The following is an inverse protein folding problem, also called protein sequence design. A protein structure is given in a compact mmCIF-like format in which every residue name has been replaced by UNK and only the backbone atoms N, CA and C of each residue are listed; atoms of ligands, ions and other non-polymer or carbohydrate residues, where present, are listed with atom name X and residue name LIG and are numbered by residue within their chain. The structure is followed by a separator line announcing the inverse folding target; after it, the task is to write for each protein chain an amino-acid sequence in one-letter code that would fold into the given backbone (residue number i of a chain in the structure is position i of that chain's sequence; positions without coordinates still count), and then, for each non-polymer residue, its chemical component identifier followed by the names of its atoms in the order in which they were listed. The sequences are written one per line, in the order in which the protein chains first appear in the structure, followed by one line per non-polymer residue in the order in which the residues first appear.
data_IF_506704947998
#
_entry.id   IF_506704947998
#
_cell.length_a   1.000
_cell.length_b   1.000
_cell.length_c   1.000
_cell.angle_alpha   90.00
_cell.angle_beta   90.00
_cell.angle_gamma   90.00
#
_symmetry.space_group_name_H-M   'P 1'
#
loop_
_entity.id
_entity.type
_entity.pdbx_description
1 polymer ?
#
# COMPACT_ATOMS: atom_id res chain seq x y z
N UNK A 1 13.66 -10.21 -37.42
CA UNK A 1 13.62 -9.11 -36.92
C UNK A 1 14.85 -8.70 -36.04
N UNK A 2 15.43 -7.48 -36.49
CA UNK A 2 16.86 -7.58 -35.84
C UNK A 2 16.35 -6.74 -34.69
N UNK A 3 17.52 -7.17 -33.53
CA UNK A 3 16.64 -6.61 -32.16
C UNK A 3 17.93 -5.41 -31.99
N UNK A 4 16.95 -3.95 -32.50
CA UNK A 4 17.91 -2.79 -31.94
C UNK A 4 18.26 -3.09 -30.73
N UNK A 5 19.74 -3.22 -30.16
CA UNK A 5 20.50 -2.98 -29.10
C UNK A 5 20.31 -1.21 -29.13
N UNK A 6 20.00 -0.12 -28.43
CA UNK A 6 20.65 1.15 -28.68
C UNK A 6 21.85 1.14 -27.35
N UNK A 7 23.05 1.02 -28.95
CA UNK A 7 24.56 1.94 -28.37
C UNK A 7 24.56 2.67 -27.40
N UNK A 8 23.81 2.92 -26.55
CA UNK A 8 24.62 3.92 -25.09
C UNK A 8 25.66 4.28 -25.51
N UNK A 9 26.85 2.96 -25.18
CA UNK A 9 28.00 3.49 -25.58
C UNK A 9 28.55 3.99 -26.14
N UNK A 10 27.90 4.96 -27.57
CA UNK A 10 28.71 5.98 -27.77
C UNK A 10 28.77 7.25 -27.64
N UNK A 11 28.10 7.70 -26.32
CA UNK A 11 27.93 8.64 -25.81
C UNK A 11 29.14 8.90 -24.61
N UNK A 12 29.91 8.04 -24.31
CA UNK A 12 30.87 7.81 -22.81
C UNK A 12 31.86 8.60 -23.68
N UNK A 13 32.28 9.40 -24.33
CA UNK A 13 33.32 9.77 -25.11
C UNK A 13 34.04 11.00 -24.62
N UNK A 14 33.18 11.65 -23.82
CA UNK A 14 33.88 13.07 -23.11
C UNK A 14 34.24 12.69 -21.54
N UNK A 15 35.78 12.59 -21.55
CA UNK A 15 36.22 12.80 -20.68
C UNK A 15 35.93 13.91 -19.26
N UNK A 16 35.87 14.07 -18.52
CA UNK A 16 35.15 15.06 -17.65
C UNK A 16 36.30 15.60 -17.13
N UNK A 17 36.78 16.61 -17.41
CA UNK A 17 38.20 17.48 -16.32
C UNK A 17 37.70 17.69 -15.00
N UNK A 18 37.92 16.88 -14.00
CA UNK A 18 37.96 16.96 -12.70
C UNK A 18 38.60 18.00 -12.44
N UNK A 19 39.44 18.80 -12.96
CA UNK A 19 40.31 19.75 -12.81
C UNK A 19 39.95 21.12 -12.01
N UNK A 20 38.79 21.68 -12.55
CA UNK A 20 38.16 22.73 -11.72
C UNK A 20 37.49 22.97 -10.90
N UNK A 21 38.43 23.54 -10.08
CA UNK A 21 38.29 23.61 -8.49
C UNK A 21 37.10 24.74 -8.46
N UNK A 22 35.97 23.84 -7.72
CA UNK A 22 35.14 24.53 -7.00
C UNK A 22 34.03 23.61 -6.30
N UNK A 23 34.47 23.35 -4.80
CA UNK A 23 33.73 22.16 -3.66
C UNK A 23 32.56 21.16 -4.34
N UNK A 24 33.03 20.21 -5.69
CA UNK A 24 32.11 19.52 -5.94
C UNK A 24 31.70 18.40 -5.46
N UNK A 25 30.19 18.52 -5.18
CA UNK A 25 29.49 17.22 -4.51
C UNK A 25 30.28 15.81 -4.61
N UNK A 26 30.44 15.24 -3.85
CA UNK A 26 31.43 13.82 -4.23
C UNK A 26 30.42 13.20 -5.19
N UNK A 27 30.47 12.31 -6.16
CA UNK A 27 28.81 11.36 -6.75
C UNK A 27 28.78 10.51 -5.46
N UNK A 28 29.43 10.03 -4.68
CA UNK A 28 28.90 9.70 -3.17
C UNK A 28 27.62 9.91 -2.88
N UNK A 29 27.76 11.40 -2.76
CA UNK A 29 26.19 12.49 -2.45
C UNK A 29 25.56 12.48 -3.00
N UNK A 30 25.88 12.05 -4.53
CA UNK A 30 24.37 11.97 -5.30
C UNK A 30 23.26 10.72 -4.95
N UNK A 31 23.34 9.96 -4.09
CA UNK A 31 22.65 8.51 -3.88
C UNK A 31 21.38 9.22 -2.53
N UNK A 32 20.51 8.86 -2.46
CA UNK A 32 19.70 9.09 -1.78
C UNK A 32 20.19 8.25 -0.02
N UNK A 33 20.09 9.08 0.94
CA UNK A 33 20.17 8.01 1.91
C UNK A 33 19.24 6.99 2.81
N UNK A 34 18.00 7.17 2.09
CA UNK A 34 17.15 6.40 2.34
C UNK A 34 17.43 4.81 1.56
N UNK A 35 17.84 4.95 0.35
CA UNK A 35 18.02 4.33 -0.55
C UNK A 35 19.58 3.95 -1.26
N UNK A 36 20.31 3.70 -0.61
CA UNK A 36 21.88 4.13 -1.28
C UNK A 36 21.82 3.12 -2.86
N UNK A 37 20.73 2.79 -3.59
CA UNK A 37 20.81 2.16 -4.91
C UNK A 37 19.86 3.18 -5.62
N UNK A 38 19.51 4.16 -5.57
CA UNK A 38 18.60 5.35 -6.41
C UNK A 38 19.63 6.66 -6.37
N UNK A 39 19.58 6.77 -7.78
CA UNK A 39 20.27 8.15 -7.93
C UNK A 39 19.33 9.19 -7.63
N UNK A 40 19.82 10.56 -6.33
CA UNK A 40 19.07 11.86 -6.23
C UNK A 40 18.68 12.30 -7.64
N UNK A 41 17.89 12.76 -8.91
CA UNK A 41 17.61 13.60 -9.62
C UNK A 41 18.45 14.88 -9.37
N UNK A 42 17.70 15.65 -8.34
CA UNK A 42 17.88 16.70 -7.49
C UNK A 42 19.71 16.82 -7.17
N UNK A 43 20.46 16.34 -6.94
CA UNK A 43 21.34 16.08 -6.55
C UNK A 43 22.61 15.81 -7.47
N UNK A 44 21.88 15.07 -8.30
CA UNK A 44 22.92 15.13 -9.77
C UNK A 44 22.84 16.22 -10.48
N UNK A 45 21.05 16.84 -10.80
CA UNK A 45 21.25 18.29 -11.29
C UNK A 45 22.31 19.08 -10.82
N UNK A 46 22.18 19.48 -9.10
CA UNK A 46 23.31 20.17 -8.38
C UNK A 46 24.84 20.39 -8.58
N UNK A 47 25.04 18.44 -8.11
CA UNK A 47 26.35 18.40 -8.59
C UNK A 47 27.09 19.00 -9.74
N UNK A 48 26.18 18.66 -10.66
CA UNK A 48 26.27 18.50 -12.19
C UNK A 48 26.59 20.19 -12.75
N UNK A 49 25.60 21.27 -12.29
CA UNK A 49 25.39 22.43 -13.17
C UNK A 49 26.04 23.32 -12.00
N UNK A 50 25.67 23.18 -10.43
CA UNK A 50 25.74 24.03 -9.24
C UNK A 50 24.89 24.98 -9.12
N UNK A 51 23.16 24.54 -9.63
CA UNK A 51 22.46 25.16 -9.46
C UNK A 51 21.07 24.50 -8.72
N UNK A 52 19.99 25.39 -8.21
CA UNK A 52 18.54 24.72 -8.10
C UNK A 52 17.87 24.63 -8.93
N UNK A 53 17.68 23.65 -9.76
CA UNK A 53 16.63 23.00 -10.60
C UNK A 53 15.14 23.65 -10.66
N UNK A 54 14.98 23.92 -11.95
CA UNK A 54 12.57 24.43 -11.74
C UNK A 54 12.87 22.03 -12.06
N UNK A 55 11.74 22.39 -11.71
CA UNK A 55 11.41 20.51 -11.74
C UNK A 55 10.47 20.60 -12.19
N UNK A 56 9.81 19.48 -13.38
CA UNK A 56 8.62 19.50 -14.26
C UNK A 56 8.10 17.55 -14.21
N UNK A 57 7.35 17.13 -13.98
CA UNK A 57 7.15 15.66 -13.91
C UNK A 57 5.79 15.01 -14.63
N UNK A 58 6.44 14.51 -15.54
CA UNK A 58 5.16 13.59 -16.18
C UNK A 58 5.14 12.17 -16.03
N UNK A 59 4.18 11.84 -15.83
CA UNK A 59 3.50 10.76 -14.60
C UNK A 59 2.59 9.85 -15.78
N UNK A 60 2.61 8.39 -15.77
CA UNK A 60 2.04 7.19 -16.52
C UNK A 60 2.40 7.25 -17.62
N UNK A 61 3.53 7.41 -18.49
CA UNK A 61 4.52 7.38 -19.33
C UNK A 61 4.89 5.99 -19.64
N UNK A 62 4.70 5.41 -21.12
CA UNK A 62 5.58 4.40 -21.43
C UNK A 62 7.22 4.36 -21.81
N UNK A 63 7.52 4.75 -20.30
CA UNK A 63 9.16 4.88 -20.33
C UNK A 63 10.33 4.05 -21.58
N UNK A 64 9.61 3.00 -21.55
CA UNK A 64 10.47 2.44 -22.56
C UNK A 64 10.23 2.87 -24.07
N UNK A 65 9.20 2.58 -24.39
CA UNK A 65 8.83 3.40 -25.69
C UNK A 65 9.28 4.85 -25.90
N UNK A 66 8.99 5.86 -25.15
CA UNK A 66 9.40 7.12 -25.08
C UNK A 66 11.16 7.44 -24.88
N UNK A 67 11.52 6.49 -24.16
CA UNK A 67 13.02 6.81 -24.34
C UNK A 67 13.65 6.02 -25.38
N UNK A 68 13.22 4.86 -26.10
CA UNK A 68 13.84 4.68 -27.34
C UNK A 68 13.61 5.76 -28.58
N UNK A 69 12.13 6.47 -28.90
CA UNK A 69 11.95 7.61 -29.31
C UNK A 69 12.46 9.18 -29.41
N UNK A 70 13.18 9.60 -28.27
CA UNK A 70 13.88 9.87 -27.72
C UNK A 70 15.44 10.13 -27.79
N UNK A 71 15.46 9.00 -27.91
CA UNK A 71 16.96 8.84 -27.82
C UNK A 71 17.13 9.05 -29.75
N UNK A 72 16.60 8.70 -30.79
CA UNK A 72 16.00 8.45 -32.14
C UNK A 72 16.22 10.21 -32.25
N UNK A 73 15.08 11.23 -31.80
CA UNK A 73 15.08 12.19 -31.96
C UNK A 73 15.80 13.24 -31.53
N UNK A 74 16.34 13.47 -30.69
CA UNK A 74 17.32 13.93 -29.77
C UNK A 74 18.77 13.68 -29.59
N UNK A 75 19.00 12.85 -30.37
CA UNK A 75 20.56 12.11 -30.14
C UNK A 75 21.25 13.27 -30.42
N UNK A 76 21.24 14.20 -31.59
CA UNK A 76 22.32 15.63 -31.27
C UNK A 76 22.06 16.42 -30.58
N UNK A 77 21.29 16.46 -29.68
CA UNK A 77 21.52 17.90 -28.69
C UNK A 77 21.73 16.72 -26.93
N UNK A 78 22.04 15.64 -27.10
CA UNK A 78 22.52 14.93 -26.28
C UNK A 78 23.67 15.20 -25.79
N UNK A 79 24.26 15.99 -25.10
CA UNK A 79 25.24 16.20 -24.33
C UNK A 79 26.00 15.16 -23.57
N UNK A 80 25.51 14.76 -22.56
CA UNK A 80 26.22 13.63 -21.76
C UNK A 80 24.78 12.35 -21.30
N UNK A 81 25.38 11.35 -20.92
CA UNK A 81 24.50 10.06 -20.24
C UNK A 81 24.93 9.98 -19.12
N UNK A 82 24.27 9.37 -17.87
CA UNK A 82 24.12 8.75 -16.95
C UNK A 82 23.14 7.77 -16.92
N UNK A 83 23.37 6.26 -16.15
CA UNK A 83 22.02 5.46 -16.29
C UNK A 83 22.57 4.64 -15.15
N UNK A 84 22.06 3.83 -14.33
CA UNK A 84 21.89 2.49 -13.95
C UNK A 84 21.22 1.28 -14.61
N UNK A 85 21.96 -0.15 -14.21
CA UNK A 85 20.94 -1.01 -14.87
C UNK A 85 20.93 -2.07 -13.53
N UNK A 86 19.97 -2.58 -13.63
CA UNK A 86 19.79 -3.61 -12.75
C UNK A 86 20.12 -4.94 -13.43
N UNK A 87 20.57 -5.97 -12.89
CA UNK A 87 21.15 -7.23 -13.38
C UNK A 87 20.20 -8.35 -12.80
N UNK A 88 19.67 -8.99 -13.91
CA UNK A 88 18.76 -10.12 -12.71
C UNK A 88 19.65 -11.76 -12.98
N UNK A 89 19.70 -12.53 -11.84
CA UNK A 89 20.21 -13.52 -12.17
C UNK A 89 19.64 -14.83 -13.00
N UNK A 90 18.53 -14.40 -13.48
CA UNK A 90 17.72 -15.44 -14.26
C UNK A 90 17.62 -15.28 -15.96
N UNK A 91 17.82 -14.08 -15.79
CA UNK A 91 18.10 -13.60 -17.65
C UNK A 91 19.55 -12.81 -17.81
N UNK A 92 19.73 -13.50 -18.85
CA UNK A 92 21.29 -12.71 -19.47
C UNK A 92 21.28 -11.26 -19.93
N UNK A 93 19.60 -10.66 -19.99
CA UNK A 93 19.42 -8.88 -20.30
C UNK A 93 19.40 -8.15 -18.94
N UNK A 94 20.41 -7.13 -18.68
CA UNK A 94 20.41 -6.09 -17.83
C UNK A 94 19.57 -5.34 -18.41
N UNK A 95 18.39 -4.63 -17.32
CA UNK A 95 17.44 -3.41 -17.93
C UNK A 95 17.59 -2.01 -17.46
N UNK A 96 17.45 -1.03 -17.82
CA UNK A 96 17.94 0.34 -17.39
C UNK A 96 16.41 0.12 -16.55
N UNK A 97 17.10 0.67 -15.24
CA UNK A 97 16.33 1.30 -14.51
C UNK A 97 15.85 3.07 -14.15
N UNK A 98 17.04 3.76 -14.29
CA UNK A 98 17.09 5.11 -14.83
C UNK A 98 18.18 5.08 -15.90
N UNK A 99 17.83 6.75 -16.68
CA UNK A 99 18.69 6.88 -17.65
C UNK A 99 18.30 8.86 -17.41
N UNK A 100 19.29 9.38 -17.20
CA UNK A 100 19.52 10.67 -17.86
C UNK A 100 20.45 11.41 -18.41
N UNK A 101 20.09 11.95 -19.33
CA UNK A 101 20.40 12.94 -20.38
C UNK A 101 20.76 14.09 -20.20
N UNK A 102 22.02 14.68 -20.77
CA UNK A 102 21.99 16.15 -20.39
C UNK A 102 21.71 16.92 -21.72
N UNK A 103 20.85 17.68 -21.88
CA UNK A 103 20.78 18.90 -23.10
C UNK A 103 20.94 20.22 -22.63
N UNK A 104 21.14 20.73 -24.05
CA UNK A 104 21.28 22.20 -23.96
C UNK A 104 22.13 22.94 -22.85
N UNK A 105 21.70 24.11 -22.35
CA UNK A 105 22.39 24.65 -21.41
C UNK A 105 22.30 23.94 -20.19
N UNK A 106 21.08 23.77 -19.39
CA UNK A 106 20.99 22.72 -18.20
C UNK A 106 19.99 22.01 -17.65
N UNK A 107 19.75 21.05 -19.33
CA UNK A 107 18.33 20.19 -19.12
C UNK A 107 19.25 19.16 -18.68
N UNK A 108 18.61 18.15 -17.52
CA UNK A 108 17.86 16.66 -17.31
C UNK A 108 16.91 16.38 -17.90
N UNK A 109 16.57 15.49 -18.68
CA UNK A 109 15.38 14.48 -19.04
C UNK A 109 16.30 13.26 -18.06
N UNK A 110 15.53 12.98 -16.99
CA UNK A 110 15.35 11.78 -16.59
C UNK A 110 13.91 10.51 -16.84
N UNK A 111 14.34 9.79 -17.30
CA UNK A 111 13.53 7.89 -17.60
C UNK A 111 13.82 7.27 -16.61
N UNK A 112 12.92 7.25 -15.53
CA UNK A 112 12.44 6.04 -14.49
C UNK A 112 11.83 5.08 -15.04
N UNK A 113 12.31 3.70 -15.23
CA UNK A 113 12.02 2.49 -15.66
C UNK A 113 10.83 1.57 -14.88
N UNK A 114 11.35 1.65 -14.00
CA UNK A 114 10.52 1.48 -12.79
C UNK A 114 9.30 2.21 -12.25
N UNK A 115 9.09 3.44 -12.71
CA UNK A 115 7.86 4.52 -11.87
C UNK A 115 7.14 4.47 -12.94
N UNK A 116 7.73 4.58 -14.44
CA UNK A 116 7.10 4.89 -15.59
C UNK A 116 6.81 6.65 -15.54
N UNK A 117 7.85 7.10 -14.94
CA UNK A 117 8.09 8.28 -14.98
C UNK A 117 9.06 9.38 -15.89
N UNK A 118 8.88 10.31 -16.28
CA UNK A 118 9.90 11.11 -16.79
C UNK A 118 10.34 12.54 -16.39
N UNK A 119 11.01 12.92 -15.64
CA UNK A 119 11.84 13.90 -14.92
C UNK A 119 12.37 14.91 -15.93
N UNK A 120 12.14 16.24 -15.59
CA UNK A 120 12.75 17.24 -16.34
C UNK A 120 13.61 18.36 -15.20
N UNK A 121 14.43 18.21 -15.35
CA UNK A 121 15.13 19.63 -14.72
C UNK A 121 16.00 20.10 -15.22
N UNK A 122 15.69 21.70 -14.96
CA UNK A 122 15.98 22.65 -15.58
C UNK A 122 16.25 24.17 -14.85
N UNK A 123 17.17 24.99 -15.78
CA UNK A 123 17.27 26.49 -14.31
C UNK A 123 17.24 27.17 -15.51
N UNK A 124 18.29 27.62 -16.63
CA UNK A 124 18.65 28.53 -17.41
C UNK A 124 17.93 28.23 -18.91
N UNK A 125 18.09 26.40 -18.96
CA UNK A 125 17.55 26.07 -20.43
C UNK A 125 15.41 27.10 -20.31
N UNK A 126 15.69 27.61 -22.03
CA UNK A 126 14.41 27.89 -22.14
C UNK A 126 13.00 27.03 -21.75
N UNK A 127 11.98 27.43 -21.01
CA UNK A 127 10.71 26.51 -21.18
C UNK A 127 10.16 26.37 -22.44
N UNK A 128 10.49 27.28 -23.55
CA UNK A 128 9.79 26.58 -24.52
C UNK A 128 10.34 25.28 -25.01
N UNK A 129 11.79 24.88 -24.75
CA UNK A 129 12.51 23.71 -25.09
C UNK A 129 12.04 22.58 -24.40
N UNK A 130 11.89 23.34 -23.49
CA UNK A 130 10.93 21.88 -22.18
C UNK A 130 9.95 21.74 -22.38
N UNK A 131 8.75 22.25 -22.92
CA UNK A 131 7.55 22.26 -23.40
C UNK A 131 7.13 21.26 -24.67
N UNK A 132 8.21 21.79 -25.51
CA UNK A 132 8.06 21.06 -26.52
C UNK A 132 8.56 19.76 -26.60
N UNK A 133 9.67 19.15 -25.94
CA UNK A 133 10.09 17.69 -25.52
C UNK A 133 8.92 17.09 -24.41
N UNK A 134 8.26 17.92 -23.37
CA UNK A 134 7.15 17.45 -22.61
C UNK A 134 6.10 16.70 -23.82
N UNK A 135 6.00 17.87 -24.73
CA UNK A 135 4.39 17.74 -25.40
C UNK A 135 4.59 16.19 -26.37
N UNK A 136 5.55 16.25 -26.57
CA UNK A 136 5.96 14.96 -27.87
C UNK A 136 6.10 13.87 -26.97
N UNK A 137 6.62 13.93 -25.79
CA UNK A 137 6.30 12.45 -24.84
C UNK A 137 4.99 12.46 -24.47
N UNK A 138 4.23 13.06 -24.43
CA UNK A 138 2.78 12.82 -24.02
C UNK A 138 1.95 12.27 -25.05
N UNK A 139 2.74 11.83 -26.34
CA UNK A 139 2.33 10.64 -26.87
C UNK A 139 2.14 9.35 -26.68
N UNK A 140 3.32 9.07 -25.54
CA UNK A 140 3.55 7.80 -24.85
C UNK A 140 2.49 7.64 -23.58
N UNK A 141 1.57 8.28 -23.56
CA UNK A 141 1.19 8.42 -21.86
C UNK A 141 0.36 7.20 -22.29
N UNK A 142 0.21 6.59 -20.77
CA UNK A 142 -0.67 5.22 -20.70
C UNK A 142 -2.05 5.14 -20.43
N UNK A 143 -2.88 5.14 -21.28
CA UNK A 143 -4.33 4.80 -20.15
C UNK A 143 -3.68 4.37 -18.69
N UNK A 144 -4.28 5.30 -18.03
CA UNK A 144 -4.17 4.64 -16.22
C UNK A 144 -4.75 3.55 -16.31
N UNK A 145 -3.33 2.51 -15.67
CA UNK A 145 -3.80 1.06 -15.74
C UNK A 145 -4.99 0.93 -14.89
N UNK A 146 -6.01 -0.19 -15.02
CA UNK A 146 -7.18 -0.60 -14.36
C UNK A 146 -6.33 -0.36 -13.06
N UNK A 147 -7.51 0.80 -12.09
CA UNK A 147 -6.56 0.12 -10.15
C UNK A 147 -6.57 -1.43 -10.29
N UNK A 148 -5.65 -1.80 -10.07
CA UNK A 148 -5.73 -3.44 -9.25
C UNK A 148 -5.26 -3.12 -8.01
N UNK A 149 -6.68 -3.65 -7.08
CA UNK A 149 -6.28 -3.72 -5.95
C UNK A 149 -5.26 -4.26 -5.02
N UNK A 150 -4.94 -3.06 -4.00
CA UNK A 150 -3.84 -3.13 -3.54
C UNK A 150 -3.78 -2.47 -1.97
N UNK A 151 -2.80 -3.49 -1.29
CA UNK A 151 -2.84 -2.78 -0.11
C UNK A 151 -1.29 -2.52 0.53
N UNK A 152 -1.17 -1.14 1.21
CA UNK A 152 -0.28 -1.08 1.66
C UNK A 152 0.15 -1.59 3.44
N UNK A 153 1.06 -2.25 3.26
CA UNK A 153 1.35 -2.89 4.64
C UNK A 153 2.67 -1.41 5.68
N UNK A 154 2.01 -0.61 6.65
CA UNK A 154 2.85 -0.16 7.65
C UNK A 154 3.77 -1.10 8.22
N UNK A 155 5.32 -0.41 8.01
CA UNK A 155 6.08 -1.40 8.77
C UNK A 155 7.13 -0.25 9.23
N UNK A 156 8.07 -0.82 10.29
CA UNK A 156 8.69 0.07 11.11
C UNK A 156 9.92 -0.18 10.90
N UNK A 157 11.13 0.45 10.01
CA UNK A 157 12.35 0.18 9.42
C UNK A 157 13.02 1.13 11.01
N UNK A 158 14.44 1.13 10.33
CA UNK A 158 15.61 1.83 10.90
C UNK A 158 15.84 3.17 10.43
N UNK A 159 14.72 3.38 9.70
CA UNK A 159 14.54 4.59 9.35
C UNK A 159 13.09 5.97 9.09
N UNK A 160 12.16 4.86 10.21
CA UNK A 160 11.13 5.17 10.83
C UNK A 160 10.03 4.43 9.92
N UNK A 161 8.56 5.31 9.79
CA UNK A 161 7.74 3.94 9.45
C UNK A 161 7.71 4.21 7.96
N UNK A 162 7.78 3.09 7.23
CA UNK A 162 7.26 3.49 6.09
C UNK A 162 6.27 2.40 5.57
N UNK A 163 5.72 2.51 4.08
CA UNK A 163 4.32 1.54 3.45
C UNK A 163 5.33 0.95 2.30
N UNK A 164 4.79 -0.43 2.64
CA UNK A 164 4.89 -1.24 1.60
C UNK A 164 3.92 -1.86 1.07
N UNK A 165 3.61 -1.69 -0.64
CA UNK A 165 2.70 -1.96 -0.87
C UNK A 165 2.42 -3.44 -1.63
N UNK A 166 1.28 -4.30 -1.57
CA UNK A 166 1.05 -5.83 -1.50
C UNK A 166 0.05 -5.45 -2.56
N UNK A 167 -0.02 -7.12 -3.55
CA UNK A 167 -0.70 -7.12 -4.28
C UNK A 167 -2.25 -7.89 -3.56
N UNK A 168 -3.32 -7.58 -3.77
CA UNK A 168 -4.68 -8.25 -3.07
C UNK A 168 -4.84 -9.22 -4.41
N UNK A 169 -5.35 -10.30 -3.71
CA UNK A 169 -6.46 -11.30 -5.49
C UNK A 169 -7.59 -10.77 -4.75
N UNK A 170 -8.20 -10.64 -5.67
CA UNK A 170 -9.21 -10.69 -5.37
C UNK A 170 -10.45 -11.64 -5.13
N UNK A 171 -10.74 -11.17 -4.30
CA UNK A 171 -11.51 -12.51 -3.66
C UNK A 171 -13.37 -13.15 -4.20
N UNK A 172 -13.53 -14.54 -4.50
CA UNK A 172 -14.54 -14.99 -5.20
C UNK A 172 -16.14 -14.52 -4.15
N UNK A 173 -15.93 -13.62 -3.43
CA UNK A 173 -17.17 -13.39 -2.35
C UNK A 173 -18.64 -12.74 -2.96
N UNK A 174 -19.46 -13.09 -2.79
CA UNK A 174 -20.61 -12.63 -3.03
C UNK A 174 -21.63 -12.31 -1.48
N UNK A 175 -22.02 -11.32 -1.60
CA UNK A 175 -22.08 -10.43 0.43
C UNK A 175 -23.47 -11.34 0.87
N UNK A 176 -24.61 -11.46 -0.76
CA UNK A 176 -26.19 -11.96 -0.13
C UNK A 176 -26.18 -13.62 0.14
N UNK A 177 -24.41 -14.37 -0.46
CA UNK A 177 -24.46 -15.73 -0.22
C UNK A 177 -23.91 -15.41 1.60
N UNK A 178 -22.92 -14.92 1.98
CA UNK A 178 -22.19 -15.20 2.64
C UNK A 178 -21.79 -14.56 3.99
N UNK A 179 -23.30 -13.63 3.84
CA UNK A 179 -23.46 -13.13 5.10
C UNK A 179 -25.46 -13.14 5.63
N UNK A 180 -25.69 -12.89 6.58
CA UNK A 180 -27.06 -12.62 7.06
C UNK A 180 -27.76 -11.35 6.36
N UNK A 181 -29.22 -11.79 5.90
CA UNK A 181 -29.88 -10.82 5.36
C UNK A 181 -29.79 -9.16 5.79
N UNK A 182 -29.54 -8.91 7.16
CA UNK A 182 -29.78 -7.78 7.76
C UNK A 182 -28.14 -7.14 7.74
N UNK A 183 -26.96 -7.63 7.07
CA UNK A 183 -25.75 -6.99 6.57
C UNK A 183 -25.98 -6.17 5.13
N UNK A 184 -27.16 -6.67 4.48
CA UNK A 184 -27.05 -6.03 3.07
C UNK A 184 -27.41 -4.76 3.36
N UNK A 185 -28.15 -3.71 3.88
CA UNK A 185 -28.28 -2.69 4.07
C UNK A 185 -26.58 -2.41 4.92
N UNK A 186 -26.57 -2.45 6.10
CA UNK A 186 -25.20 -1.97 6.56
C UNK A 186 -24.11 -2.19 5.41
N UNK A 187 -23.51 -3.21 4.27
CA UNK A 187 -22.94 -3.44 3.84
C UNK A 187 -22.82 -2.09 2.68
N UNK A 188 -24.09 -1.78 2.12
CA UNK A 188 -24.46 -0.34 1.14
C UNK A 188 -23.93 0.71 2.12
N UNK A 189 -24.28 1.18 3.52
CA UNK A 189 -24.00 2.08 3.98
C UNK A 189 -22.63 2.25 4.13
N UNK A 190 -21.71 1.16 4.47
CA UNK A 190 -20.20 0.82 4.38
C UNK A 190 -19.59 1.30 3.28
N UNK A 191 -19.86 0.54 2.07
CA UNK A 191 -19.69 0.71 0.45
C UNK A 191 -19.77 2.24 0.17
N UNK A 192 -20.91 2.95 0.13
CA UNK A 192 -20.89 4.06 -0.33
C UNK A 192 -20.13 4.91 0.79
N UNK A 193 -20.07 5.12 1.94
CA UNK A 193 -18.72 5.48 2.71
C UNK A 193 -17.73 6.02 2.42
N UNK A 194 -17.47 5.13 2.49
CA UNK A 194 -15.61 4.36 1.85
C UNK A 194 -15.65 4.93 1.12
N UNK A 195 -16.40 4.77 -0.29
CA UNK A 195 -16.06 5.15 -1.37
C UNK A 195 -15.86 6.80 -2.04
N UNK A 196 -16.55 7.91 -0.79
CA UNK A 196 -16.63 9.44 -0.79
C UNK A 196 -15.47 9.98 -0.62
N UNK A 197 -14.65 10.51 -1.81
CA UNK A 197 -13.77 11.51 -1.68
C UNK A 197 -13.86 12.39 -0.09
N UNK A 198 -13.15 12.93 0.47
CA UNK A 198 -13.14 13.83 1.04
C UNK A 198 -14.30 13.94 2.43
N UNK A 199 -13.88 12.41 3.01
CA UNK A 199 -15.02 11.52 4.00
C UNK A 199 -13.70 11.32 4.96
N UNK A 200 -14.38 11.02 6.02
CA UNK A 200 -13.54 10.26 7.61
C UNK A 200 -14.92 9.90 8.51
N UNK A 201 -14.45 9.01 9.15
CA UNK A 201 -15.28 8.17 10.30
C UNK A 201 -14.42 6.70 9.97
N UNK A 202 -15.21 5.95 11.32
CA UNK A 202 -15.08 4.71 12.07
C UNK A 202 -16.19 3.94 11.20
N UNK A 203 -15.29 2.50 10.70
CA UNK A 203 -16.52 1.28 10.65
C UNK A 203 -15.68 0.32 11.66
N UNK A 204 -16.53 -0.39 12.82
CA UNK A 204 -16.32 -1.48 13.19
C UNK A 204 -17.21 -2.62 13.37
N UNK A 205 -16.36 -3.51 13.06
CA UNK A 205 -16.40 -4.68 12.40
C UNK A 205 -16.40 -6.06 13.42
N UNK A 206 -17.26 -6.44 14.43
CA UNK A 206 -17.06 -7.68 15.53
C UNK A 206 -17.49 -8.62 15.13
N UNK A 207 -17.74 -9.81 15.95
CA UNK A 207 -18.25 -11.20 15.96
C UNK A 207 -17.51 -12.57 16.21
N UNK A 208 -17.43 -13.39 16.31
CA UNK A 208 -16.68 -14.73 16.16
C UNK A 208 -16.05 -14.75 15.53
N UNK A 209 -14.73 -15.47 15.77
CA UNK A 209 -14.08 -16.23 14.73
C UNK A 209 -14.76 -16.92 13.53
N UNK A 210 -14.05 -17.04 12.46
CA UNK A 210 -14.50 -17.83 11.50
C UNK A 210 -15.98 -17.34 10.49
N UNK A 211 -16.12 -15.71 11.43
CA UNK A 211 -17.92 -15.47 10.55
C UNK A 211 -17.54 -14.48 9.26
N UNK A 212 -16.06 -14.07 8.90
CA UNK A 212 -15.59 -13.64 7.63
C UNK A 212 -15.22 -12.29 7.53
N UNK A 213 -14.93 -11.30 8.73
CA UNK A 213 -14.66 -10.11 9.15
C UNK A 213 -13.51 -10.23 8.16
N UNK A 214 -12.26 -10.82 7.84
CA UNK A 214 -11.03 -10.60 7.29
C UNK A 214 -11.41 -10.72 5.64
N UNK A 215 -12.34 -12.05 5.30
CA UNK A 215 -12.94 -11.92 3.52
C UNK A 215 -13.71 -10.93 3.08
N UNK A 216 -14.44 -10.13 4.45
CA UNK A 216 -15.38 -8.89 4.06
C UNK A 216 -14.15 -7.85 4.12
N UNK A 217 -13.19 -7.41 4.78
CA UNK A 217 -12.43 -6.60 4.28
C UNK A 217 -11.88 -6.87 3.21
N UNK A 218 -11.39 -8.15 2.60
CA UNK A 218 -10.73 -7.65 1.61
C UNK A 218 -11.28 -8.06 0.15
N UNK A 219 -12.70 -8.06 0.40
CA UNK A 219 -13.96 -7.66 -0.75
C UNK A 219 -13.74 -6.39 -0.83
N UNK A 220 -14.25 -5.44 0.43
CA UNK A 220 -13.81 -3.97 0.30
C UNK A 220 -12.97 -3.02 -0.16
N UNK A 221 -11.73 -4.00 -0.02
CA UNK A 221 -10.43 -3.15 -0.53
C UNK A 221 -10.31 -3.77 -2.12
N UNK A 222 -10.71 -4.53 -2.55
CA UNK A 222 -11.39 -4.42 -4.24
C UNK A 222 -12.06 -4.30 -4.56
N UNK A 223 -12.97 -3.69 -4.04
CA UNK A 223 -14.53 -2.75 -4.63
C UNK A 223 -13.95 -1.06 -4.21
N UNK A 224 -12.90 -0.57 -3.78
CA UNK A 224 -12.81 0.82 -3.29
C UNK A 224 -11.45 0.74 -4.12
N UNK A 225 -11.44 1.96 -4.70
CA UNK A 225 -10.68 3.21 -5.51
C UNK A 225 -9.29 3.73 -4.49
N UNK A 226 -9.67 3.52 -3.55
CA UNK A 226 -8.75 4.41 -2.35
C UNK A 226 -7.20 3.29 -1.85
N UNK A 227 -6.32 4.45 -1.35
CA UNK A 227 -5.33 3.74 -0.95
C UNK A 227 -5.72 2.98 -0.20
N UNK A 228 -5.49 1.70 0.38
CA UNK A 228 -5.43 1.08 1.92
C UNK A 228 -4.64 0.89 2.14
N UNK A 229 -4.54 1.40 3.82
CA UNK A 229 -3.03 1.19 4.47
C UNK A 229 -3.73 -0.05 5.91
N UNK A 230 -3.00 -0.89 5.47
CA UNK A 230 -3.10 -1.92 6.80
C UNK A 230 -2.06 -1.95 8.10
N UNK A 231 -2.15 -1.13 9.43
CA UNK A 231 -2.06 -1.58 10.25
C UNK A 231 -1.81 -3.10 10.98
N UNK A 232 -0.64 -3.36 11.21
CA UNK A 232 -0.88 -4.99 11.46
C UNK A 232 -0.42 -4.61 13.31
N UNK A 233 -1.35 -5.76 13.83
CA UNK A 233 -1.49 -5.75 15.31
C UNK A 233 -0.47 -5.55 16.00
N UNK A 234 0.57 -5.97 15.75
CA UNK A 234 2.10 -6.19 16.16
C UNK A 234 2.51 -4.63 16.22
N UNK A 235 1.79 -3.77 15.60
CA UNK A 235 2.45 -1.99 15.36
C UNK A 235 1.37 -0.99 15.77
N UNK A 236 -0.08 -1.96 16.78
CA UNK A 236 -0.72 -0.88 17.09
C UNK A 236 -0.20 0.37 18.24
N UNK A 237 1.20 -0.13 18.77
CA UNK A 237 1.70 1.37 19.45
C UNK A 237 2.08 2.31 18.55
N UNK A 238 2.16 2.44 17.09
CA UNK A 238 2.47 2.82 16.11
C UNK A 238 1.71 4.30 16.19
N UNK A 239 0.04 4.09 16.19
CA UNK A 239 -0.67 4.97 16.27
C UNK A 239 -0.34 5.74 17.04
N UNK A 240 0.69 5.62 18.11
CA UNK A 240 0.95 6.85 19.41
C UNK A 240 2.45 7.69 19.04
N UNK A 241 3.01 7.17 17.82
CA UNK A 241 4.33 7.48 17.32
C UNK A 241 4.22 8.81 16.65
N UNK A 242 4.74 9.47 16.72
CA UNK A 242 4.95 10.89 16.23
C UNK A 242 5.29 10.97 14.51
N UNK A 243 5.81 9.81 14.71
CA UNK A 243 6.62 9.43 12.95
C UNK A 243 5.75 9.01 11.99
N UNK A 244 4.33 8.39 12.68
CA UNK A 244 3.56 8.23 11.74
C UNK A 244 2.63 8.95 10.61
N UNK A 245 2.56 10.44 11.77
CA UNK A 245 2.27 11.90 11.73
C UNK A 245 2.60 11.97 9.75
N UNK A 246 4.26 11.92 9.38
CA UNK A 246 4.32 11.87 8.00
C UNK A 246 3.39 11.52 6.89
N UNK A 247 3.59 9.84 7.31
CA UNK A 247 2.82 8.70 6.49
C UNK A 247 1.41 9.29 6.30
N UNK A 248 0.68 9.93 6.93
CA UNK A 248 -0.81 10.54 7.49
C UNK A 248 -0.70 11.18 6.42
N UNK A 249 0.31 12.08 6.19
CA UNK A 249 0.06 13.57 5.14
C UNK A 249 0.42 13.16 3.85
N UNK A 250 1.30 11.95 3.82
CA UNK A 250 1.75 12.03 2.42
C UNK A 250 0.39 11.13 1.94
N UNK A 251 -0.34 10.31 2.68
CA UNK A 251 -1.34 9.26 2.00
C UNK A 251 -2.78 10.10 2.22
N UNK A 252 -3.51 11.21 2.26
CA UNK A 252 -4.68 11.73 2.43
C UNK A 252 -5.79 10.76 1.92
N UNK A 253 -6.82 11.12 2.38
CA UNK A 253 -8.16 10.17 1.56
C UNK A 253 -7.89 8.59 1.64
N UNK A 254 -7.10 8.32 2.60
CA UNK A 254 -6.67 7.25 2.57
C UNK A 254 -7.95 5.76 3.29
N UNK A 255 -7.71 4.80 3.78
CA UNK A 255 -8.55 3.72 4.41
C UNK A 255 -7.32 3.34 5.24
N UNK A 256 -7.55 3.28 6.50
CA UNK A 256 -7.10 2.57 7.70
C UNK A 256 -7.56 1.56 7.91
N UNK A 257 -6.89 0.29 8.19
CA UNK A 257 -7.39 -1.27 8.09
C UNK A 257 -6.63 -1.80 9.48
N UNK A 258 -7.62 -1.92 10.47
CA UNK A 258 -6.62 -2.55 11.83
C UNK A 258 -7.48 -3.77 11.89
N UNK A 259 -6.95 -5.02 11.85
CA UNK A 259 -7.52 -6.10 11.99
C UNK A 259 -6.57 -6.87 13.62
N UNK A 260 -7.65 -7.10 14.40
CA UNK A 260 -7.62 -7.73 15.58
C UNK A 260 -7.00 -6.59 16.93
N UNK A 261 -8.32 -5.45 16.67
CA UNK A 261 -8.12 -4.26 17.14
C UNK A 261 -8.47 -4.29 18.75
N UNK A 262 -8.73 -5.62 19.11
CA UNK A 262 -8.84 -5.68 20.70
C UNK A 262 -7.70 -4.59 21.53
N UNK A 263 -6.68 -4.72 21.75
CA UNK A 263 -5.68 -4.06 22.79
C UNK A 263 -5.71 -2.80 22.28
N UNK A 264 -6.41 -1.88 21.08
CA UNK A 264 -6.30 -0.78 20.80
C UNK A 264 -7.59 0.00 21.26
N UNK A 265 -8.75 -0.62 21.16
CA UNK A 265 -10.13 -0.18 21.34
C UNK A 265 -10.96 -0.40 22.89
N UNK A 266 -10.51 -1.98 23.34
CA UNK A 266 -10.68 -2.05 24.76
C UNK A 266 -11.25 -0.74 25.80
N UNK A 267 -11.90 -0.83 26.48
CA UNK A 267 -12.10 0.34 27.35
C UNK A 267 -10.97 0.34 28.44
N UNK A 268 -10.49 1.68 28.87
CA UNK A 268 -9.74 1.94 30.08
C UNK A 268 -9.52 1.13 31.04
N UNK A 269 -8.97 0.26 31.37
CA UNK A 269 -9.36 -0.39 32.75
C UNK A 269 -7.65 0.44 33.75
N UNK A 270 -6.73 0.80 33.06
CA UNK A 270 -5.67 1.35 33.80
C UNK A 270 -4.62 2.46 33.09
N UNK A 271 -5.30 3.73 33.54
CA UNK A 271 -4.59 4.74 33.19
C UNK A 271 -4.12 4.99 31.78
N UNK A 272 -4.88 5.78 30.64
CA UNK A 272 -4.15 6.33 29.22
C UNK A 272 -3.76 5.72 28.39
N UNK A 273 -5.58 5.42 27.60
CA UNK A 273 -4.64 4.55 26.42
C UNK A 273 -4.44 5.05 25.57
N UNK A 274 -3.57 5.67 25.25
CA UNK A 274 -2.99 6.60 24.32
C UNK A 274 -3.19 6.09 22.72
N UNK A 275 -3.48 4.97 22.42
CA UNK A 275 -3.77 4.67 21.01
C UNK A 275 -5.40 4.48 20.86
N UNK A 276 -6.04 4.65 21.95
CA UNK A 276 -7.87 4.71 21.45
C UNK A 276 -7.99 6.77 21.37
N UNK A 277 -7.00 7.13 21.70
CA UNK A 277 -7.31 8.90 21.88
C UNK A 277 -6.43 9.04 20.22
N UNK A 278 -4.98 8.50 20.31
CA UNK A 278 -4.78 8.51 18.90
C UNK A 278 -5.68 8.18 17.44
N UNK A 279 -6.45 7.11 17.58
CA UNK A 279 -7.37 7.01 16.80
C UNK A 279 -8.57 8.07 16.37
N UNK A 280 -9.02 8.09 17.58
CA UNK A 280 -9.89 9.06 18.24
C UNK A 280 -9.12 10.61 17.01
N UNK A 281 -7.99 10.96 17.49
CA UNK A 281 -7.72 12.09 16.59
C UNK A 281 -7.40 12.03 15.22
N UNK A 282 -7.17 10.62 14.94
CA UNK A 282 -7.34 10.74 13.64
C UNK A 282 -8.19 10.77 12.78
N UNK A 283 -9.74 9.59 13.29
CA UNK A 283 -10.67 9.77 12.75
C UNK A 283 -11.92 10.85 12.77
N UNK A 284 -11.49 11.91 14.04
CA UNK A 284 -12.62 13.17 14.20
C UNK A 284 -11.88 14.14 14.52
N UNK A 285 -10.56 14.47 14.90
CA UNK A 285 -9.60 15.52 15.68
C UNK A 285 -9.19 16.36 13.96
N UNK A 286 -8.44 17.51 14.50
CA UNK A 286 -7.99 18.45 13.09
C UNK A 286 -7.69 17.80 12.41
N UNK A 287 -6.92 17.27 12.77
CA UNK A 287 -6.15 16.02 11.88
C UNK A 287 -6.93 15.32 10.77
N UNK A 288 -8.14 14.53 11.46
CA UNK A 288 -9.08 14.25 10.49
C UNK A 288 -9.52 14.90 9.59
N UNK A 289 -9.99 15.87 9.79
CA UNK A 289 -10.56 17.25 9.03
C UNK A 289 -9.26 17.69 7.55
N UNK A 290 -8.59 17.69 7.80
CA UNK A 290 -7.04 18.06 6.82
C UNK A 290 -7.26 16.61 5.77
N UNK A 291 -6.76 15.48 6.45
CA UNK A 291 -5.91 13.89 6.35
C UNK A 291 -7.50 13.03 5.22
N UNK A 292 -8.44 13.53 5.79
CA UNK A 292 -9.92 12.63 5.66
C UNK A 292 -9.82 11.14 5.51
N UNK A 293 -8.88 10.63 6.38
CA UNK A 293 -8.98 9.32 6.74
C UNK A 293 -10.11 8.48 7.65
N UNK A 294 -10.01 7.59 6.90
CA UNK A 294 -11.14 6.55 7.29
C UNK A 294 -10.81 5.05 8.11
N UNK A 295 -11.51 4.69 8.98
CA UNK A 295 -10.80 3.91 9.58
C UNK A 295 -11.48 2.72 9.62
N UNK A 296 -11.12 1.06 9.15
CA UNK A 296 -12.07 -0.44 9.53
C UNK A 296 -11.20 -0.75 10.77
N UNK A 297 -11.71 -1.19 11.99
CA UNK A 297 -11.19 -1.74 12.84
C UNK A 297 -12.07 -3.19 12.74
N UNK A 298 -11.48 -4.17 13.08
CA UNK A 298 -11.93 -5.72 13.36
C UNK A 298 -11.62 -6.19 14.39
N UNK A 299 -12.52 -6.93 15.41
CA UNK A 299 -12.50 -7.93 16.73
C UNK A 299 -13.17 -8.54 17.08
N UNK A 300 -12.56 -9.36 17.84
CA UNK A 300 -13.65 -10.78 18.33
C UNK A 300 -14.27 -10.66 19.85
N UNK A 301 -14.27 -9.24 20.26
CA UNK A 301 -14.71 -9.16 21.33
C UNK A 301 -15.97 -8.94 21.38
N UNK A 302 -17.26 -8.53 22.36
CA UNK A 302 -18.16 -7.61 22.41
C UNK A 302 -18.02 -6.56 22.34
N UNK A 303 -19.22 -5.94 22.21
CA UNK A 303 -19.14 -4.45 21.68
C UNK A 303 -19.21 -3.57 22.97
N UNK A 304 -19.87 -4.34 24.07
CA UNK A 304 -19.71 -3.43 25.21
C UNK A 304 -18.68 -3.42 25.94
N UNK A 305 -17.96 -3.47 25.50
CA UNK A 305 -16.41 -3.62 26.08
C UNK A 305 -15.57 -2.77 24.71
N UNK A 306 -16.05 -2.19 24.17
CA UNK A 306 -15.77 -1.00 23.01
C UNK A 306 -15.41 0.53 23.91
N UNK A 307 -14.44 1.58 23.97
CA UNK A 307 -14.56 2.42 24.35
C UNK A 307 -16.02 3.46 24.01
N UNK A 308 -16.81 4.18 24.58
CA UNK A 308 -17.73 4.45 23.93
C UNK A 308 -17.37 5.49 23.43
N UNK A 309 -16.45 6.18 23.55
CA UNK A 309 -16.11 7.78 22.60
C UNK A 309 -15.87 7.21 20.80
N UNK A 310 -15.70 5.73 20.93
CA UNK A 310 -15.61 5.61 19.46
C UNK A 310 -17.15 5.31 19.24
N UNK A 311 -17.91 5.28 19.52
CA UNK A 311 -19.35 4.90 19.27
C UNK A 311 -20.11 5.94 19.13
N UNK A 312 -19.32 7.61 18.89
CA UNK A 312 -20.12 8.77 19.44
C UNK A 312 -20.79 8.97 17.61
N UNK A 313 -21.71 9.52 17.80
CA UNK A 313 -22.69 10.01 16.62
C UNK A 313 -21.90 10.88 15.70
N UNK A 314 -21.14 10.90 14.32
CA UNK A 314 -20.75 12.05 13.56
C UNK A 314 -19.59 11.35 13.38
N UNK A 315 -18.64 10.45 14.48
CA UNK A 315 -17.48 9.33 14.33
C UNK A 315 -17.71 7.90 13.60
N UNK A 316 -18.69 7.58 13.63
CA UNK A 316 -19.02 5.85 13.87
C UNK A 316 -20.01 6.44 12.15
N UNK A 317 -19.32 5.42 10.82
CA UNK A 317 -19.91 5.04 10.04
C UNK A 317 -21.52 3.87 9.76
N UNK A 318 -20.63 2.83 10.68
CA UNK A 318 -21.62 1.69 10.76
C UNK A 318 -20.30 0.77 11.93
N UNK A 319 -21.49 0.12 12.71
CA UNK A 319 -20.90 -0.53 13.43
C UNK A 319 -22.01 -2.31 13.13
N UNK A 320 -21.16 -3.27 13.07
CA UNK A 320 -21.88 -4.99 12.51
C UNK A 320 -21.37 -6.03 13.53
N UNK A 321 -22.69 -7.04 13.89
CA UNK A 321 -21.65 -7.86 14.51
C UNK A 321 -22.02 -8.91 13.69
N UNK A 322 -20.63 -9.55 13.08
CA UNK A 322 -21.18 -10.88 12.45
C UNK A 322 -21.23 -12.34 12.59
N UNK A 323 -22.51 -12.82 12.98
CA UNK A 323 -22.97 -14.03 13.42
C UNK A 323 -22.74 -14.77 12.46
N UNK A 324 -23.16 -16.22 12.86
CA UNK A 324 -22.74 -17.31 12.12
C UNK A 324 -23.76 -17.09 10.98
N UNK A 325 -23.87 -17.99 10.14
CA UNK A 325 -25.50 -18.07 8.81
C UNK A 325 -26.00 -18.42 9.51
N UNK A 326 -26.90 -18.14 9.02
CA UNK A 326 -28.36 -18.97 9.60
C UNK A 326 -28.55 -20.57 8.59
N UNK A 327 -29.28 -21.35 9.19
CA UNK A 327 -29.38 -22.38 8.79
C UNK A 327 -30.17 -22.43 7.09
N UNK A 328 -30.75 -21.96 6.56
CA UNK A 328 -30.94 -21.53 5.09
C UNK A 328 -29.84 -21.44 4.53
N UNK A 329 -29.32 -19.93 4.61
CA UNK A 329 -28.04 -20.10 4.07
C UNK A 329 -26.91 -20.93 4.04
N UNK A 330 -26.51 -20.92 5.09
CA UNK A 330 -26.05 -21.81 5.07
C UNK A 330 -25.63 -23.31 4.48
N UNK A 331 -27.10 -24.13 4.31
CA UNK A 331 -27.30 -25.16 3.74
C UNK A 331 -27.32 -24.71 2.12
N UNK A 332 -27.36 -23.31 1.62
CA UNK A 332 -27.40 -22.57 0.62
C UNK A 332 -26.33 -22.70 0.21
N UNK A 333 -25.42 -22.02 1.01
CA UNK A 333 -23.75 -22.01 0.38
C UNK A 333 -23.15 -23.16 0.44
N UNK A 334 -23.46 -24.31 1.56
CA UNK A 334 -23.14 -25.38 1.09
C UNK A 334 -22.88 -26.15 -0.20
N UNK A 335 -24.66 -26.06 -0.43
CA UNK A 335 -24.42 -27.31 -2.12
C UNK A 335 -24.46 -25.64 -3.27
N UNK A 336 -24.11 -24.72 -2.77
CA UNK A 336 -23.09 -23.76 -3.98
C UNK A 336 -21.57 -23.88 -4.17
N UNK A 337 -21.21 -24.95 -3.38
CA UNK A 337 -19.44 -24.84 -2.62
C UNK A 337 -19.49 -26.52 -3.21
N UNK A 338 -21.02 -27.13 -3.45
CA UNK A 338 -20.70 -28.50 -4.02
C UNK A 338 -20.84 -29.60 -2.89
N UNK A 339 -21.10 -29.10 -1.60
CA UNK A 339 -21.23 -30.41 -0.59
C UNK A 339 -22.39 -30.48 -0.43
N UNK A 340 -22.50 -32.31 -0.22
CA UNK A 340 -24.01 -32.58 0.25
C UNK A 340 -24.36 -32.09 1.68
N UNK A 341 -23.35 -31.58 2.83
CA UNK A 341 -23.94 -31.41 3.76
C UNK A 341 -24.48 -30.75 4.76
N UNK A 342 -25.78 -31.33 5.21
CA UNK A 342 -27.10 -30.58 6.00
C UNK A 342 -26.91 -30.07 6.93
N UNK A 343 -26.61 -28.68 7.21
CA UNK A 343 -26.90 -28.26 8.89
C UNK A 343 -27.92 -27.96 9.57
N UNK A 344 -27.84 -28.65 10.54
CA UNK A 344 -29.32 -28.10 11.93
C UNK A 344 -29.12 -27.33 12.69
N UNK A 345 -28.18 -26.39 12.68
CA UNK A 345 -27.95 -25.39 13.59
C UNK A 345 -26.87 -24.12 12.47
N UNK A 346 -27.32 -22.94 13.06
CA UNK A 346 -26.06 -21.66 12.32
C UNK A 346 -24.86 -21.88 12.22
N UNK A 347 -24.00 -21.60 11.24
CA UNK A 347 -23.00 -22.14 11.11
C UNK A 347 -21.85 -20.99 10.62
N UNK A 348 -20.44 -20.80 11.53
CA UNK A 348 -19.35 -20.06 10.97
C UNK A 348 -18.97 -20.10 9.41
N UNK A 349 -18.88 -19.36 8.75
CA UNK A 349 -18.47 -19.63 7.32
C UNK A 349 -17.41 -20.12 7.33
N UNK A 350 -16.35 -20.15 8.28
CA UNK A 350 -14.96 -21.20 8.39
C UNK A 350 -15.66 -23.03 8.42
N UNK A 351 -16.61 -23.19 8.83
CA UNK A 351 -16.97 -24.74 8.72
C UNK A 351 -17.31 -24.89 8.05
N UNK A 352 -18.25 -23.82 7.16
CA UNK A 352 -18.84 -24.27 5.74
C UNK A 352 -17.67 -24.30 4.66
N UNK A 353 -17.07 -24.03 4.51
CA UNK A 353 -15.87 -23.28 3.55
C UNK A 353 -14.59 -24.39 3.41
N UNK A 354 -14.62 -24.85 5.02
CA UNK A 354 -13.51 -26.00 5.12
C UNK A 354 -13.85 -27.47 5.46
N UNK A 355 -15.61 -27.73 5.22
CA UNK A 355 -15.85 -29.38 4.98
C UNK A 355 -15.17 -30.64 4.97
N UNK A 356 -13.91 -30.41 4.00
CA UNK A 356 -13.45 -31.15 3.51
C UNK A 356 -12.11 -31.40 4.44
N UNK A 357 -11.65 -30.25 5.01
CA UNK A 357 -10.40 -30.35 6.11
C UNK A 357 -10.67 -31.68 6.90
N UNK A 358 -9.83 -32.57 7.11
CA UNK A 358 -10.20 -33.58 7.94
C UNK A 358 -9.85 -32.56 9.13
N UNK A 359 -10.40 -33.04 10.33
CA UNK A 359 -10.19 -32.69 11.69
C UNK A 359 -9.04 -33.43 11.89
N UNK A 360 -6.76 -32.63 12.02
CA UNK A 360 -6.10 -33.28 12.73
C UNK A 360 -5.96 -33.17 14.13
N UNK A 361 -7.04 -32.14 14.75
CA UNK A 361 -6.89 -32.87 15.64
C UNK A 361 -7.14 -34.45 16.77
N UNK A 362 -5.80 -34.99 16.71
CA UNK A 362 -5.87 -35.74 17.62
C UNK A 362 -6.03 -35.55 19.06
N UNK A 363 -7.27 -36.13 20.18
CA UNK A 363 -7.27 -35.62 21.18
C UNK A 363 -6.44 -35.97 21.77
N UNK A 364 -6.08 -34.86 22.67
CA UNK A 364 -4.72 -34.99 23.42
C UNK A 364 -5.28 -36.04 24.17
N UNK A 365 -5.05 -37.42 24.68
CA UNK A 365 -4.92 -38.11 25.41
C UNK A 365 -4.41 -37.33 26.99
N UNK A 366 -5.16 -37.20 28.02
CA UNK A 366 -4.98 -36.51 29.16
C UNK A 366 -4.24 -38.36 29.66
N UNK A 367 -3.13 -37.90 29.41
CA UNK A 367 -2.91 -38.78 30.50
C UNK A 367 -2.38 -38.52 32.14
N UNK A 368 -3.52 -39.07 32.88
CA UNK A 368 -3.59 -38.59 34.19
C UNK A 368 -1.97 -39.16 34.87
N UNK A 369 -1.20 -38.05 35.01
CA UNK A 369 -0.25 -37.92 36.19
C UNK A 369 -0.78 -38.02 37.41
N UNK A 370 -0.98 -39.38 37.67
CA UNK A 370 -1.40 -39.36 38.79
C UNK A 370 0.03 -39.87 40.10
N UNK A 371 0.22 -39.29 40.86
CA UNK A 371 1.53 -39.78 42.13
C UNK A 371 0.06 -41.40 42.66
N UNK A 372 0.51 -42.60 42.35
CA UNK A 372 0.24 -43.08 43.41
C UNK A 372 0.73 -43.38 44.47
N UNK A 373 0.48 -42.84 45.61
CA UNK A 373 0.61 -43.10 46.98
C UNK A 373 0.83 -44.79 47.14
N UNK A 374 2.03 -45.14 47.73
CA UNK A 374 2.18 -46.69 47.84
C UNK A 374 1.72 -46.58 49.85
N UNK A 375 0.85 -46.94 50.10
CA UNK A 375 0.66 -47.61 51.04
C UNK A 375 1.63 -48.28 51.87
N UNK A 376 2.23 -48.03 52.74
CA UNK A 376 3.19 -49.06 53.34
C UNK A 376 2.48 -49.85 54.14
N UNK A 377 1.62 -50.92 54.25
CA UNK A 377 1.85 -51.81 55.86
C UNK A 377 2.39 -52.71 56.20
#
# INVERSE_FOLDING_TARGET
MKKHQLNIQKFQSNKFDLTKTTEQIKLSEVYNYSNSSEISHTKLFVAHFNKIPNYLCEIDINCKKAHTWFVENYEKEIVDVYYNKRYFKKHKNAAYEDVFYFLFEDLIVNFDMNQNVIRFLFRQTDFSKVDKIVSELKQFKQKRKKFKPQISLLVQTRNGIEINTLKIPKPTLEIGDNYNDDFIPVHDIILKRLSKKNNKGLVLLHGKPGTGKTSYIRYLITRLKKNVIFLPPSMATALTNPELIPTLIDNPNSIFVIEDAENIILEREHGSNSAVSALLNISDGLLSDCLNIQIICSFNTDVSKIDSALLRKGRLIAKYDFQDLNIEKANILSKKLGFETEFKASMPLSMIYNQDEKNIHQPRRLTSIGFQTRNAG
#
